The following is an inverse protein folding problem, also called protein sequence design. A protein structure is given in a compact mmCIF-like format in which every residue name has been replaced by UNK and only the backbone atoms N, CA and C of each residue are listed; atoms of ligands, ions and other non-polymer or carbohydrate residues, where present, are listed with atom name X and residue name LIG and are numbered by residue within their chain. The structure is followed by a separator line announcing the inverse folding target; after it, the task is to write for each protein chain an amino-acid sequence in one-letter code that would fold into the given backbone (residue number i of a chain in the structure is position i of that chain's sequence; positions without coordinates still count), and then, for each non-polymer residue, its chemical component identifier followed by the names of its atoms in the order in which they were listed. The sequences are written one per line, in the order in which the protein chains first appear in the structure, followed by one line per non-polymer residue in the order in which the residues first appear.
data_IF_101046132571
#
_entry.id   IF_101046132571
#
_cell.length_a   1.000
_cell.length_b   1.000
_cell.length_c   1.000
_cell.angle_alpha   90.00
_cell.angle_beta   90.00
_cell.angle_gamma   90.00
#
_symmetry.space_group_name_H-M   'P 1'
#
loop_
_entity.id
_entity.type
_entity.pdbx_description
1 polymer ?
#
# COMPACT_ATOMS: atom_id res chain seq x y z
N UNK A 1 -19.22 -22.24 -1.20
CA UNK A 1 -18.09 -21.62 -0.55
C UNK A 1 -19.24 -20.49 -0.48
N UNK A 2 -18.82 -20.26 1.21
CA UNK A 2 -19.17 -18.69 1.48
C UNK A 2 -18.30 -17.40 0.97
N UNK A 3 -19.49 -16.45 0.15
CA UNK A 3 -18.60 -15.20 -0.04
C UNK A 3 -17.30 -14.66 1.04
N UNK A 4 -16.25 -14.45 0.20
CA UNK A 4 -15.43 -13.51 0.89
C UNK A 4 -15.85 -12.53 0.92
N UNK A 5 -16.49 -11.83 2.15
CA UNK A 5 -17.14 -10.48 2.54
C UNK A 5 -16.18 -8.80 2.81
N UNK A 6 -16.03 -8.33 2.43
CA UNK A 6 -15.27 -7.14 2.58
C UNK A 6 -16.05 -6.47 4.11
N UNK A 7 -15.17 -6.27 5.01
CA UNK A 7 -15.26 -6.32 6.05
C UNK A 7 -15.03 -4.57 7.05
N UNK A 8 -13.77 -3.84 6.14
CA UNK A 8 -14.06 -2.80 6.14
C UNK A 8 -13.14 -2.08 4.40
N UNK A 9 -13.02 -0.77 4.70
CA UNK A 9 -12.46 -0.13 3.70
C UNK A 9 -12.44 1.28 4.43
N UNK A 10 -11.00 1.53 3.70
CA UNK A 10 -10.61 3.05 4.61
C UNK A 10 -9.72 3.56 3.21
N UNK A 11 -9.89 4.68 2.73
CA UNK A 11 -9.34 5.23 0.72
C UNK A 11 -9.43 4.09 0.10
N UNK A 12 -8.27 3.87 -0.27
CA UNK A 12 -8.20 2.94 -1.40
C UNK A 12 -8.00 1.56 -1.03
N UNK A 13 -7.49 1.67 0.22
CA UNK A 13 -7.65 0.02 0.84
C UNK A 13 -8.45 -0.58 1.27
N UNK A 14 -9.05 -1.57 0.52
CA UNK A 14 -10.26 -2.66 1.60
C UNK A 14 -9.77 -4.31 1.95
N UNK A 15 -9.98 -4.22 3.67
CA UNK A 15 -9.86 -5.41 4.19
C UNK A 15 -10.96 -6.71 3.58
N UNK A 16 -10.86 -7.64 3.39
CA UNK A 16 -11.99 -9.07 3.19
C UNK A 16 -11.65 -10.13 4.73
N UNK A 17 -12.85 -10.26 5.03
CA UNK A 17 -12.89 -11.46 5.74
C UNK A 17 -11.25 -12.40 6.14
N UNK A 18 -11.18 -12.75 4.35
CA UNK A 18 -9.97 -13.71 4.44
C UNK A 18 -8.69 -12.97 4.97
N UNK A 19 -8.27 -11.55 4.23
CA UNK A 19 -7.32 -10.53 4.56
C UNK A 19 -7.22 -10.86 6.42
N UNK A 20 -8.05 -10.17 6.89
CA UNK A 20 -8.33 -9.92 8.36
C UNK A 20 -8.01 -11.12 9.07
N UNK A 21 -8.32 -12.30 8.81
CA UNK A 21 -8.12 -14.09 9.73
C UNK A 21 -6.12 -13.81 9.41
N UNK A 22 -5.28 -13.39 8.50
CA UNK A 22 -4.03 -13.14 8.50
C UNK A 22 -3.66 -12.25 9.73
N UNK A 23 -4.42 -11.86 10.67
CA UNK A 23 -3.87 -11.30 12.03
C UNK A 23 -3.74 -11.95 13.22
N UNK A 24 -4.25 -13.41 12.85
CA UNK A 24 -4.14 -14.41 13.64
C UNK A 24 -2.43 -14.94 13.79
N UNK A 25 -1.93 -15.40 15.05
CA UNK A 25 -0.66 -15.76 15.22
C UNK A 25 0.04 -16.63 14.49
N UNK A 26 1.25 -16.49 13.87
CA UNK A 26 1.76 -17.24 13.27
C UNK A 26 1.15 -17.20 11.47
N UNK A 27 0.14 -16.46 11.11
CA UNK A 27 0.32 -15.98 9.59
C UNK A 27 0.76 -14.88 8.86
N UNK A 28 0.88 -14.79 7.80
CA UNK A 28 2.01 -13.95 7.32
C UNK A 28 0.68 -12.97 6.29
N UNK A 29 1.31 -11.85 7.16
CA UNK A 29 0.01 -10.69 6.43
C UNK A 29 0.81 -10.78 5.06
N UNK A 30 -0.53 -10.09 4.41
CA UNK A 30 -0.51 -9.58 2.63
C UNK A 30 -0.57 -8.36 2.46
N UNK A 31 -0.85 -7.76 1.21
CA UNK A 31 -0.65 -6.68 0.64
C UNK A 31 -1.48 -5.67 1.34
N UNK A 32 -3.24 -6.28 1.32
CA UNK A 32 -4.11 -5.76 1.53
C UNK A 32 -3.98 -5.25 2.74
N UNK A 33 -3.58 -6.20 3.92
CA UNK A 33 -3.94 -5.43 5.40
C UNK A 33 -2.22 -4.40 5.49
N UNK A 34 -1.27 -4.48 4.61
CA UNK A 34 -0.38 -3.68 4.89
C UNK A 34 -0.52 -2.21 4.37
N UNK A 35 -0.98 -2.10 3.31
CA UNK A 35 -2.08 -0.65 2.27
C UNK A 35 -3.25 -0.57 3.68
N UNK A 36 -3.86 -1.40 3.92
CA UNK A 36 -5.06 -0.91 5.00
C UNK A 36 -4.72 -0.39 6.31
N UNK A 37 -3.54 -0.71 6.58
CA UNK A 37 -2.58 -0.55 8.02
C UNK A 37 -2.29 1.30 7.43
N UNK A 38 -1.40 1.52 6.19
CA UNK A 38 -0.72 2.65 5.86
C UNK A 38 -2.04 3.70 5.61
N UNK A 39 -3.38 3.35 4.63
CA UNK A 39 -4.60 4.30 4.71
C UNK A 39 -4.93 4.54 6.55
N UNK A 40 -5.03 3.69 7.33
CA UNK A 40 -5.59 4.21 8.63
C UNK A 40 -4.17 5.08 9.61
N UNK A 41 -3.03 4.65 9.32
CA UNK A 41 -1.88 5.75 9.66
C UNK A 41 -2.12 6.93 8.79
N UNK A 42 -2.53 7.23 7.56
CA UNK A 42 -2.72 8.34 6.82
C UNK A 42 -3.94 9.34 7.51
N UNK A 43 -5.07 8.35 7.61
CA UNK A 43 -6.12 9.19 8.53
C UNK A 43 -5.82 9.65 10.01
N UNK A 44 -5.70 8.69 10.57
CA UNK A 44 -4.65 9.26 12.14
C UNK A 44 -3.70 10.50 11.89
N UNK A 45 -2.81 10.70 10.95
CA UNK A 45 -1.88 11.68 10.40
C UNK A 45 -2.41 12.90 10.09
N UNK A 46 -3.39 12.56 9.85
CA UNK A 46 -4.57 14.14 9.60
C UNK A 46 -5.34 14.27 10.46
N UNK A 47 -5.93 13.92 11.53
CA UNK A 47 -6.88 14.33 12.48
C UNK A 47 -7.72 14.38 11.88
N UNK A 48 -8.46 13.62 11.55
CA UNK A 48 -10.51 12.80 11.98
C UNK A 48 -10.91 14.22 10.91
N UNK A 49 -10.56 15.28 10.38
CA UNK A 49 -11.21 16.07 9.80
C UNK A 49 -10.92 15.99 8.05
N UNK A 50 -12.09 15.85 7.54
CA UNK A 50 -12.15 15.81 5.99
C UNK A 50 -11.63 16.92 5.16
N UNK A 51 -10.10 16.64 4.54
CA UNK A 51 -9.27 17.64 4.32
C UNK A 51 -7.93 17.48 3.87
N UNK A 52 -7.73 16.20 3.18
CA UNK A 52 -6.27 15.74 3.37
C UNK A 52 -5.80 16.10 1.84
N UNK A 53 -6.38 16.99 1.30
CA UNK A 53 -5.30 18.10 0.24
C UNK A 53 -3.62 18.31 0.57
N UNK A 54 -3.15 17.38 -0.07
CA UNK A 54 -1.23 17.32 0.18
C UNK A 54 -0.91 18.19 1.14
N UNK A 55 -0.78 18.18 2.18
CA UNK A 55 0.41 18.66 3.61
C UNK A 55 1.35 18.90 2.43
N UNK A 56 1.61 20.25 2.06
CA UNK A 56 2.76 20.34 1.64
C UNK A 56 4.38 19.93 2.05
N UNK A 57 4.95 18.68 1.82
CA UNK A 57 6.27 18.72 2.36
C UNK A 57 6.01 17.33 2.88
N UNK A 58 4.88 16.44 3.20
CA UNK A 58 4.55 15.88 3.94
C UNK A 58 5.05 14.10 3.49
N UNK A 59 4.52 13.41 4.34
CA UNK A 59 5.16 11.38 4.28
C UNK A 59 4.21 10.95 3.57
N UNK A 60 5.19 10.38 2.40
CA UNK A 60 4.09 9.23 1.68
C UNK A 60 4.05 8.12 2.02
N UNK A 61 2.91 6.71 2.17
CA UNK A 61 2.76 5.79 2.66
C UNK A 61 2.11 5.06 1.29
N UNK A 62 3.25 4.60 0.39
CA UNK A 62 3.01 3.68 -0.61
C UNK A 62 2.63 2.57 -0.33
N UNK A 63 1.05 1.92 -1.22
CA UNK A 63 1.10 0.76 -1.26
C UNK A 63 1.46 -0.22 -1.86
N UNK A 64 1.73 -1.60 -1.40
CA UNK A 64 2.81 -2.37 -1.46
C UNK A 64 2.88 -2.90 -3.12
N UNK A 65 1.68 -2.38 -3.77
CA UNK A 65 1.56 -2.73 -5.46
C UNK A 65 1.99 -1.64 -5.90
N UNK A 66 2.58 -0.47 -5.78
CA UNK A 66 2.89 0.66 -6.25
C UNK A 66 4.30 0.41 -6.36
N UNK A 67 4.92 -0.53 -4.90
CA UNK A 67 6.00 -0.22 -4.83
C UNK A 67 6.41 -1.81 -5.56
N UNK A 68 5.88 -3.08 -5.91
CA UNK A 68 6.15 -3.96 -6.73
C UNK A 68 6.10 -3.44 -8.62
N UNK A 69 5.33 -2.84 -8.67
CA UNK A 69 5.10 -1.98 -9.61
C UNK A 69 6.97 -1.38 -9.89
N UNK A 70 7.19 -0.45 -9.22
CA UNK A 70 8.27 0.20 -9.55
C UNK A 70 9.38 -0.39 -9.32
N UNK A 71 9.25 -1.68 -8.24
CA UNK A 71 10.72 -2.59 -8.47
C UNK A 71 10.71 -2.93 -10.02
N UNK A 72 10.09 -3.34 -10.55
CA UNK A 72 9.67 -4.29 -11.59
C UNK A 72 9.10 -3.49 -12.99
N UNK A 73 9.77 -1.78 -12.80
CA UNK A 73 9.40 -0.96 -14.09
C UNK A 73 10.52 -0.85 -14.87
N UNK A 74 10.19 -1.52 -16.32
CA UNK A 74 11.00 -1.69 -17.63
C UNK A 74 12.24 -0.43 -17.61
N UNK A 75 11.79 0.42 -17.28
CA UNK A 75 13.22 1.49 -17.12
C UNK A 75 12.96 2.66 -15.96
N UNK A 76 13.58 3.30 -16.00
CA UNK A 76 13.64 4.45 -14.96
C UNK A 76 12.60 5.59 -15.75
N UNK A 77 12.59 6.02 -17.07
CA UNK A 77 11.36 6.65 -17.58
C UNK A 77 9.63 6.28 -17.67
N UNK A 78 9.60 4.92 -17.44
CA UNK A 78 8.63 4.35 -17.15
C UNK A 78 8.20 4.48 -15.44
N UNK A 79 9.00 4.51 -14.16
CA UNK A 79 9.06 4.29 -12.96
C UNK A 79 8.82 5.98 -12.58
N UNK A 80 9.96 7.11 -13.46
CA UNK A 80 9.11 8.51 -12.80
C UNK A 80 7.78 8.89 -13.66
N UNK A 81 7.51 8.64 -14.69
CA UNK A 81 5.88 8.20 -15.41
C UNK A 81 4.90 7.55 -14.18
N UNK A 82 5.32 6.75 -13.29
CA UNK A 82 4.30 6.55 -12.31
C UNK A 82 4.58 7.26 -10.75
N UNK A 83 5.79 7.92 -10.39
CA UNK A 83 5.89 8.54 -9.81
C UNK A 83 5.77 9.70 -9.58
N UNK A 84 5.34 10.66 -10.90
CA UNK A 84 4.93 11.95 -10.96
C UNK A 84 3.37 12.06 -10.91
N UNK A 85 2.55 11.24 -10.85
CA UNK A 85 1.46 11.72 -10.37
C UNK A 85 0.94 12.12 -8.69
N UNK A 86 1.99 11.48 -8.64
CA UNK A 86 2.25 10.94 -7.04
C UNK A 86 2.43 11.99 -5.73
N UNK A 87 3.55 12.97 -6.85
CA UNK A 87 3.96 14.06 -5.99
C UNK A 87 5.61 13.63 -5.44
N UNK A 88 5.71 12.47 -5.76
CA UNK A 88 7.07 11.57 -5.06
C UNK A 88 8.25 12.36 -4.76
N UNK A 89 8.87 13.66 -5.59
CA UNK A 89 9.73 14.24 -5.36
C UNK A 89 9.42 15.70 -4.70
N UNK A 90 8.58 16.05 -4.02
CA UNK A 90 7.92 17.04 -2.97
C UNK A 90 7.74 16.27 -2.05
N UNK A 91 7.60 15.43 -1.45
CA UNK A 91 7.63 14.70 -0.50
C UNK A 91 8.93 14.29 0.38
N UNK A 92 8.66 15.11 1.35
CA UNK A 92 9.72 14.90 2.38
C UNK A 92 10.33 13.35 3.12
N UNK A 93 9.53 12.83 2.98
CA UNK A 93 9.59 11.30 3.30
C UNK A 93 8.71 10.29 2.67
N UNK A 94 8.99 9.12 1.97
CA UNK A 94 8.67 7.78 1.19
C UNK A 94 8.73 6.69 2.00
N UNK A 95 7.94 5.94 2.25
CA UNK A 95 7.61 4.72 3.23
C UNK A 95 7.36 3.49 2.29
N UNK A 96 8.13 2.24 1.98
CA UNK A 96 8.05 1.62 0.77
C UNK A 96 8.01 0.11 1.40
N UNK A 97 7.17 0.03 1.20
CA UNK A 97 6.86 -2.22 2.06
C UNK A 97 7.05 -2.60 0.68
N UNK A 98 8.35 -3.51 0.88
CA UNK A 98 9.60 -4.34 0.19
C UNK A 98 9.31 -5.68 0.15
N UNK A 99 8.06 -6.07 -0.97
CA UNK A 99 8.14 -7.48 -1.04
C UNK A 99 9.38 -8.30 -2.10
N UNK A 100 9.55 -9.19 -1.13
CA UNK A 100 11.12 -9.75 -1.97
C UNK A 100 10.74 -10.73 -3.30
N UNK A 101 9.29 -11.00 -3.49
CA UNK A 101 8.69 -11.66 -4.91
C UNK A 101 9.34 -10.24 -5.67
N UNK A 102 10.03 -11.45 -6.80
CA UNK A 102 9.81 -10.98 -8.24
C UNK A 102 9.15 -11.44 -9.37
N UNK A 103 8.29 -12.18 -9.27
CA UNK A 103 7.63 -12.68 -10.24
C UNK A 103 6.28 -11.83 -10.71
N UNK A 104 6.60 -11.61 -11.95
CA UNK A 104 5.05 -10.90 -12.46
C UNK A 104 4.04 -11.88 -12.65
N UNK A 105 4.43 -12.92 -12.91
CA UNK A 105 3.40 -14.01 -13.74
C UNK A 105 2.57 -14.63 -12.26
N UNK A 106 2.97 -14.68 -11.08
CA UNK A 106 2.56 -15.53 -10.16
C UNK A 106 2.42 -14.06 -8.81
N UNK A 107 1.48 -14.66 -7.73
CA UNK A 107 1.64 -13.57 -6.69
C UNK A 107 2.59 -14.77 -5.64
N UNK A 108 3.61 -14.26 -4.60
CA UNK A 108 4.01 -14.65 -3.53
C UNK A 108 4.85 -13.67 -2.73
N UNK A 109 5.93 -14.09 -2.17
CA UNK A 109 6.90 -13.37 -1.80
C UNK A 109 7.01 -14.26 0.10
N UNK A 110 8.51 -14.44 0.06
CA UNK A 110 8.64 -15.00 1.44
C UNK A 110 9.08 -14.08 2.74
N UNK A 111 8.99 -12.55 2.12
CA UNK A 111 9.47 -11.27 2.97
C UNK A 111 8.77 -10.38 2.88
N UNK A 112 8.76 -9.39 3.99
CA UNK A 112 8.08 -7.96 3.77
C UNK A 112 9.08 -6.69 4.12
#
# INVERSE_FOLDING_TARGET
MSEDVVVRTVGDASVRASDARLLDDGAWLNDALIHFAYEELRLGLHGGGGGGGATDGGVFLAAPALVHLLVNAPDAAFARAVASPLGLPAKHSVFLPVNDCLSLDAPGGSHW
#
